data_IF_175190516452
#
_entry.id   IF_175190516452
#
_cell.length_a   1.000
_cell.length_b   1.000
_cell.length_c   1.000
_cell.angle_alpha   90.00
_cell.angle_beta   90.00
_cell.angle_gamma   90.00
#
_symmetry.space_group_name_H-M   'P 1'
#
loop_
_entity.id
_entity.type
_entity.pdbx_description
1 polymer ?
#
# COMPACT_ATOMS: atom_id res chain seq x y z
N UNK A 1 -12.82 -19.90 -16.74
CA UNK A 1 -12.16 -20.67 -17.57
C UNK A 1 -11.03 -19.87 -17.33
N UNK A 2 -9.63 -19.51 -16.52
CA UNK A 2 -8.56 -18.27 -16.79
C UNK A 2 -7.26 -19.11 -17.46
N UNK A 3 -6.89 -17.85 -18.48
CA UNK A 3 -5.73 -18.63 -19.34
C UNK A 3 -4.55 -17.73 -18.99
N UNK A 4 -3.85 -18.30 -18.52
CA UNK A 4 -2.14 -18.40 -17.97
C UNK A 4 -1.29 -17.94 -19.02
N UNK A 5 -0.93 -16.82 -19.86
CA UNK A 5 -0.03 -16.66 -20.91
C UNK A 5 1.04 -16.82 -20.33
N UNK A 6 2.37 -17.38 -20.78
CA UNK A 6 3.38 -17.26 -20.21
C UNK A 6 4.59 -16.24 -21.43
N UNK A 7 4.56 -15.12 -21.34
CA UNK A 7 5.93 -14.54 -21.47
C UNK A 7 7.45 -14.88 -21.41
N UNK A 8 8.38 -14.65 -22.73
CA UNK A 8 9.64 -14.93 -22.47
C UNK A 8 10.67 -13.90 -21.47
N UNK A 9 9.83 -12.91 -20.41
CA UNK A 9 10.74 -12.40 -19.24
C UNK A 9 10.31 -12.64 -17.80
N UNK A 10 9.92 -13.61 -17.46
CA UNK A 10 9.36 -14.24 -16.18
C UNK A 10 8.40 -13.55 -15.13
N UNK A 11 7.60 -12.64 -16.29
CA UNK A 11 6.30 -12.04 -15.62
C UNK A 11 5.15 -12.88 -15.49
N UNK A 12 4.47 -12.91 -14.11
CA UNK A 12 2.57 -13.56 -14.40
C UNK A 12 1.75 -12.73 -14.91
N UNK A 13 1.46 -13.19 -16.17
CA UNK A 13 0.64 -12.00 -16.11
C UNK A 13 -1.17 -12.66 -16.36
N UNK A 14 -1.94 -12.05 -15.49
CA UNK A 14 -3.23 -12.11 -15.42
C UNK A 14 -3.91 -11.35 -16.36
N UNK A 15 -5.53 -11.50 -17.02
CA UNK A 15 -6.54 -10.86 -17.59
C UNK A 15 -7.47 -10.77 -16.74
N UNK A 16 -7.45 -9.81 -16.15
CA UNK A 16 -9.20 -9.74 -15.55
C UNK A 16 -10.57 -10.13 -16.49
N UNK A 17 -11.27 -9.99 -16.29
CA UNK A 17 -12.82 -10.17 -16.82
C UNK A 17 -13.37 -9.07 -18.26
N UNK A 18 -12.64 -7.98 -18.35
CA UNK A 18 -12.38 -6.74 -19.02
C UNK A 18 -11.65 -6.59 -19.95
N UNK A 19 -10.28 -7.66 -20.09
CA UNK A 19 -9.26 -7.85 -20.83
C UNK A 19 -7.93 -6.67 -20.12
N UNK A 20 -8.41 -6.21 -18.85
CA UNK A 20 -7.15 -5.72 -19.06
C UNK A 20 -5.57 -6.38 -18.36
N UNK A 21 -4.83 -6.03 -18.73
CA UNK A 21 -3.52 -6.51 -17.94
C UNK A 21 -3.07 -6.30 -16.68
N UNK A 22 -2.85 -7.22 -15.71
CA UNK A 22 -2.49 -7.16 -14.54
C UNK A 22 -1.39 -8.09 -14.65
N UNK A 23 -0.02 -6.97 -14.43
CA UNK A 23 1.11 -7.34 -14.35
C UNK A 23 1.14 -7.62 -12.63
N UNK A 24 1.25 -9.10 -12.26
CA UNK A 24 2.16 -9.28 -10.79
C UNK A 24 3.67 -9.62 -11.17
N UNK A 25 4.60 -8.67 -11.09
CA UNK A 25 5.82 -8.74 -11.35
C UNK A 25 6.54 -9.20 -10.02
N UNK A 26 6.86 -10.20 -9.80
CA UNK A 26 7.58 -10.83 -8.27
C UNK A 26 9.05 -10.33 -8.74
N UNK A 27 8.99 -9.59 -7.43
CA UNK A 27 10.70 -8.73 -7.06
C UNK A 27 11.12 -9.89 -6.51
N UNK A 28 12.32 -10.97 -6.72
CA UNK A 28 13.26 -11.80 -6.49
C UNK A 28 13.60 -12.89 -7.49
N UNK A 29 14.55 -13.51 -7.61
CA UNK A 29 14.93 -14.60 -8.38
C UNK A 29 13.94 -15.78 -8.20
N UNK A 30 13.68 -16.42 -9.19
CA UNK A 30 13.57 -18.26 -9.33
C UNK A 30 14.12 -19.10 -8.54
N UNK A 31 12.83 -18.81 -7.21
CA UNK A 31 12.16 -19.72 -6.35
C UNK A 31 10.73 -19.63 -6.21
N UNK A 32 9.83 -20.60 -6.87
CA UNK A 32 8.74 -20.09 -6.74
C UNK A 32 7.95 -20.46 -5.59
N UNK A 33 8.50 -19.32 -4.76
CA UNK A 33 7.73 -19.11 -3.42
C UNK A 33 6.71 -18.48 -4.00
N UNK A 34 5.20 -18.51 -3.31
CA UNK A 34 3.90 -17.69 -3.47
C UNK A 34 4.20 -16.74 -1.91
N UNK A 35 4.66 -15.72 -2.27
CA UNK A 35 4.84 -14.46 -1.57
C UNK A 35 3.65 -14.75 -0.45
N UNK A 36 3.05 -14.56 0.40
CA UNK A 36 1.97 -14.34 1.15
C UNK A 36 1.45 -12.83 0.84
N UNK A 37 0.21 -12.62 0.75
CA UNK A 37 -0.88 -11.33 0.21
C UNK A 37 0.12 -10.42 1.10
N UNK A 38 0.04 -9.07 0.89
CA UNK A 38 0.75 -8.11 1.82
C UNK A 38 2.21 -8.26 1.93
N UNK A 39 3.51 -8.82 0.93
CA UNK A 39 4.99 -8.70 1.01
C UNK A 39 5.10 -8.53 -0.21
N UNK A 40 5.74 -7.35 -0.33
CA UNK A 40 6.47 -6.62 -1.61
C UNK A 40 5.50 -6.93 -2.91
N UNK A 41 4.05 -6.43 -2.33
CA UNK A 41 3.31 -6.97 -3.44
C UNK A 41 3.00 -5.37 -4.48
N UNK A 42 3.59 -5.75 -5.90
CA UNK A 42 2.80 -4.58 -6.89
C UNK A 42 1.55 -5.06 -7.11
N UNK A 43 0.87 -4.02 -7.47
CA UNK A 43 -0.36 -3.83 -8.02
C UNK A 43 -0.32 -2.88 -9.22
N UNK A 44 -0.09 -2.86 -10.29
CA UNK A 44 -0.05 -2.26 -11.59
C UNK A 44 -1.24 -1.62 -12.36
N UNK A 45 -1.65 -0.28 -12.54
CA UNK A 45 -2.82 -0.32 -13.73
C UNK A 45 -2.08 0.88 -14.38
N UNK A 46 -3.39 1.37 -15.37
CA UNK A 46 -2.43 2.21 -16.70
C UNK A 46 -2.34 3.26 -15.61
N UNK A 47 -2.74 4.07 -14.37
CA UNK A 47 -2.61 5.10 -13.95
C UNK A 47 -1.54 5.35 -12.88
N UNK A 48 -1.20 3.76 -12.05
CA UNK A 48 -0.72 4.11 -10.75
C UNK A 48 0.04 2.53 -10.76
N UNK A 49 1.10 2.91 -9.24
CA UNK A 49 1.90 1.83 -9.11
C UNK A 49 1.54 1.77 -7.65
N UNK A 50 0.99 0.51 -6.86
CA UNK A 50 0.84 0.62 -5.66
C UNK A 50 1.57 -0.29 -5.11
N UNK A 51 2.74 -0.12 -4.61
CA UNK A 51 3.41 -1.17 -3.57
C UNK A 51 3.22 -1.35 -2.31
N UNK A 52 2.64 -2.62 -1.70
CA UNK A 52 2.24 -3.34 -0.75
C UNK A 52 3.19 -4.05 -0.12
N UNK A 53 3.04 -3.71 1.33
CA UNK A 53 4.41 -4.40 2.26
C UNK A 53 4.04 -4.17 3.77
N UNK A 54 3.49 -5.43 4.53
CA UNK A 54 2.93 -5.34 5.92
C UNK A 54 3.91 -5.30 6.64
N UNK A 55 5.61 -4.20 6.12
CA UNK A 55 6.10 -3.92 7.22
C UNK A 55 6.12 -3.41 8.23
N UNK A 56 6.81 -3.81 9.12
CA UNK A 56 6.20 -2.94 10.78
C UNK A 56 7.77 -3.13 11.83
N UNK A 57 8.92 -3.43 11.25
CA UNK A 57 10.25 -3.49 11.74
C UNK A 57 10.94 -2.04 11.04
N UNK A 58 11.86 -1.64 11.98
CA UNK A 58 12.89 -0.89 11.40
C UNK A 58 13.55 -0.98 10.12
N UNK A 59 14.33 -2.68 9.66
CA UNK A 59 14.50 -3.34 9.19
C UNK A 59 13.98 -3.61 7.52
N UNK A 60 12.81 -4.07 7.89
CA UNK A 60 11.33 -4.19 7.34
C UNK A 60 11.26 -3.29 5.95
N UNK A 61 10.58 -2.10 6.96
CA UNK A 61 10.71 -0.93 6.29
C UNK A 61 11.16 -0.11 5.46
N UNK A 62 13.04 -0.02 5.94
CA UNK A 62 13.78 0.12 5.08
C UNK A 62 14.01 -0.31 3.94
N UNK A 63 14.19 -2.01 3.91
CA UNK A 63 13.76 -2.68 3.00
C UNK A 63 12.64 -2.64 1.35
N UNK A 64 11.20 -2.28 2.66
CA UNK A 64 10.22 -1.82 1.74
C UNK A 64 10.52 -1.03 0.51
N UNK A 65 10.97 0.50 1.67
CA UNK A 65 11.53 2.00 0.94
C UNK A 65 12.63 1.57 -0.03
N UNK A 66 13.10 0.64 -0.02
CA UNK A 66 14.38 0.57 -1.05
C UNK A 66 13.53 0.13 -2.10
N UNK A 67 12.72 -1.12 -1.57
CA UNK A 67 12.54 -1.97 -3.60
C UNK A 67 11.17 -0.59 -4.00
N UNK A 68 10.94 0.03 -3.10
CA UNK A 68 9.65 1.07 -4.41
C UNK A 68 10.29 1.89 -4.68
N UNK A 69 11.48 2.29 -4.02
CA UNK A 69 12.35 3.61 -4.75
C UNK A 69 12.66 2.72 -6.32
N UNK A 70 13.21 1.67 -6.25
CA UNK A 70 13.80 0.75 -7.25
C UNK A 70 11.91 1.06 -8.59
N UNK A 71 11.32 1.16 -7.68
CA UNK A 71 9.46 0.62 -9.01
C UNK A 71 9.23 2.52 -9.23
N UNK A 72 9.98 3.24 -8.64
CA UNK A 72 9.56 4.82 -9.23
C UNK A 72 9.69 5.16 -10.65
N UNK A 73 9.23 5.52 -11.15
CA UNK A 73 8.84 6.11 -12.88
C UNK A 73 10.06 7.40 -13.03
N UNK A 74 11.21 7.49 -13.49
CA UNK A 74 11.62 8.64 -13.65
C UNK A 74 11.31 9.19 -14.41
N UNK A 75 10.12 9.56 -14.68
CA UNK A 75 9.41 10.77 -15.08
C UNK A 75 8.85 10.85 -14.10
N UNK A 76 8.80 12.72 -13.88
CA UNK A 76 8.35 13.69 -13.01
C UNK A 76 6.83 13.86 -12.99
N UNK A 77 6.40 13.00 -13.34
CA UNK A 77 4.46 13.68 -13.81
C UNK A 77 3.80 13.26 -12.34
N UNK A 78 4.54 11.83 -12.15
CA UNK A 78 3.81 11.11 -11.07
C UNK A 78 4.12 11.79 -9.31
N UNK A 79 3.39 12.14 -8.18
CA UNK A 79 3.54 12.35 -6.68
C UNK A 79 3.43 10.88 -6.10
N UNK A 80 4.34 10.80 -5.26
CA UNK A 80 4.99 9.78 -3.77
C UNK A 80 3.42 9.88 -3.28
N UNK A 81 2.88 8.93 -2.54
CA UNK A 81 2.02 9.38 -1.70
C UNK A 81 2.38 7.91 -1.28
N UNK A 82 1.98 7.93 0.48
CA UNK A 82 2.67 6.83 1.28
C UNK A 82 0.51 7.13 2.17
N UNK A 83 0.36 5.60 1.71
CA UNK A 83 -0.66 5.35 3.15
C UNK A 83 0.41 4.16 4.13
N UNK A 84 0.19 4.75 5.28
CA UNK A 84 0.27 4.16 6.56
C UNK A 84 0.05 3.70 7.36
N UNK A 85 0.01 2.87 7.77
CA UNK A 85 -0.97 1.71 9.00
C UNK A 85 0.34 1.82 10.12
N UNK A 86 -0.58 1.55 11.32
CA UNK A 86 -0.04 1.27 12.75
C UNK A 86 -1.01 0.84 13.45
N UNK A 87 -0.55 -0.47 14.06
CA UNK A 87 -1.76 -1.38 15.04
C UNK A 87 -1.42 -1.06 16.12
N UNK A 88 0.00 -0.93 16.69
CA UNK A 88 0.47 -0.89 18.35
C UNK A 88 1.06 1.08 18.71
N UNK A 89 1.25 1.10 19.15
CA UNK A 89 2.29 2.44 19.71
C UNK A 89 3.55 2.21 20.02
N UNK A 90 4.38 1.63 19.14
CA UNK A 90 5.49 1.62 19.13
C UNK A 90 6.48 2.11 17.99
N UNK A 91 7.50 2.53 17.84
CA UNK A 91 8.64 2.98 17.17
C UNK A 91 7.75 3.66 15.71
N UNK A 92 7.09 4.12 15.45
CA UNK A 92 6.15 4.42 14.02
C UNK A 92 7.24 6.10 13.83
N UNK A 93 7.50 6.67 14.91
CA UNK A 93 8.54 8.05 14.86
C UNK A 93 9.81 7.14 13.11
N UNK A 94 10.69 6.24 13.85
CA UNK A 94 11.73 5.65 12.87
C UNK A 94 11.26 5.00 12.53
N UNK A 95 9.72 4.80 11.68
CA UNK A 95 9.48 4.58 10.48
C UNK A 95 9.19 5.28 9.56
N UNK A 96 8.57 6.49 9.90
CA UNK A 96 8.24 7.79 9.53
C UNK A 96 9.20 8.30 8.63
N UNK A 97 10.60 8.68 9.71
CA UNK A 97 11.65 8.84 9.24
C UNK A 97 12.65 8.27 8.16
N UNK A 98 12.17 7.20 8.00
CA UNK A 98 13.01 6.33 6.63
C UNK A 98 12.09 6.25 5.79
N UNK A 99 10.55 6.30 5.70
CA UNK A 99 9.66 6.69 4.85
C UNK A 99 10.01 8.33 4.24
N UNK A 100 10.02 9.29 5.10
CA UNK A 100 9.45 10.37 4.54
C UNK A 100 11.69 11.02 4.13
N UNK A 101 12.44 10.25 4.14
CA UNK A 101 13.25 10.30 2.86
C UNK A 101 13.15 9.60 1.64
N UNK A 102 11.69 10.02 1.06
CA UNK A 102 11.33 9.51 -0.19
C UNK A 102 10.63 11.37 0.17
N UNK A 103 10.59 11.62 -1.70
CA UNK A 103 9.68 13.16 -1.53
C UNK A 103 8.04 12.81 -1.81
N UNK A 104 7.95 12.49 -0.65
CA UNK A 104 6.60 12.36 -0.09
C UNK A 104 5.74 13.31 -0.75
N UNK A 105 4.50 13.54 -1.42
CA UNK A 105 3.82 15.14 -1.09
C UNK A 105 2.31 14.50 -0.85
N UNK A 106 2.13 13.10 -0.21
CA UNK A 106 0.18 13.13 0.45
C UNK A 106 0.82 12.23 1.44
N UNK A 107 0.33 12.12 2.04
CA UNK A 107 0.71 10.71 3.59
C UNK A 107 -1.05 10.55 3.69
N UNK A 108 -1.34 9.24 3.62
CA UNK A 108 -2.72 9.01 3.98
C UNK A 108 -2.61 8.30 5.49
N UNK A 109 -3.31 7.85 6.32
CA UNK A 109 -3.42 7.24 7.24
C UNK A 109 -4.68 6.30 7.84
N UNK A 110 -4.00 4.86 7.64
CA UNK A 110 -5.54 3.96 7.47
C UNK A 110 -5.11 3.18 8.99
N UNK A 111 -6.42 3.15 9.53
CA UNK A 111 -6.05 2.11 10.99
C UNK A 111 -5.85 0.92 9.88
N UNK A 112 -5.46 -0.23 10.85
CA UNK A 112 -5.07 -1.72 10.90
C UNK A 112 -6.41 -2.29 10.98
N UNK A 113 -7.14 -3.23 10.60
CA UNK A 113 -7.66 -4.16 11.01
C UNK A 113 -7.94 -5.18 11.89
N UNK A 114 -7.75 -5.43 13.18
CA UNK A 114 -7.64 -7.00 13.50
C UNK A 114 -8.54 -7.83 12.99
N UNK A 115 -8.63 -8.84 12.68
CA UNK A 115 -9.61 -9.96 12.55
C UNK A 115 -10.20 -9.43 10.97
N UNK A 116 -10.30 -10.65 10.69
CA UNK A 116 -10.86 -10.85 8.77
C UNK A 116 -11.48 -10.33 8.22
N UNK A 117 -13.28 -9.65 8.83
CA UNK A 117 -14.35 -9.33 8.97
C UNK A 117 -14.27 -8.06 8.19
N UNK A 118 -13.74 -7.58 7.20
CA UNK A 118 -13.71 -5.94 6.68
C UNK A 118 -15.24 -6.06 5.60
N UNK A 119 -16.18 -6.08 6.40
CA UNK A 119 -17.72 -5.93 5.57
C UNK A 119 -17.76 -4.77 5.41
N UNK A 120 -18.93 -4.17 4.56
CA UNK A 120 -18.08 -3.28 3.84
C UNK A 120 -18.95 -1.23 4.22
N UNK A 121 -19.56 -1.62 6.23
CA UNK A 121 -19.57 -0.69 6.36
C UNK A 121 -19.21 -0.10 7.60
N UNK A 122 -17.84 -0.84 8.30
CA UNK A 122 -16.91 -1.15 9.55
C UNK A 122 -16.59 0.46 9.49
N UNK A 123 -16.91 1.61 10.64
CA UNK A 123 -15.88 1.98 10.80
C UNK A 123 -14.90 1.66 11.51
N UNK A 124 -13.78 2.38 11.21
CA UNK A 124 -12.20 1.49 11.76
C UNK A 124 -12.33 1.10 13.76
N UNK A 125 -11.44 0.68 13.82
CA UNK A 125 -11.63 0.72 15.68
C UNK A 125 -11.04 2.33 16.25
N UNK A 126 -11.67 2.42 16.90
CA UNK A 126 -11.38 3.85 17.61
C UNK A 126 -10.10 3.78 18.44
N UNK A 127 -9.43 3.01 18.77
CA UNK A 127 -7.99 2.45 19.26
C UNK A 127 -6.98 3.03 18.31
N UNK A 128 -7.01 1.98 17.18
CA UNK A 128 -5.92 2.45 15.75
C UNK A 128 -6.41 3.68 15.12
N UNK A 129 -7.50 4.31 14.73
CA UNK A 129 -8.00 5.18 14.72
C UNK A 129 -6.86 6.29 15.41
N UNK A 130 -7.50 6.67 16.90
CA UNK A 130 -6.51 7.55 17.90
C UNK A 130 -5.26 7.49 17.39
N UNK A 131 -4.09 5.93 17.09
CA UNK A 131 -3.58 5.93 17.07
C UNK A 131 -2.73 7.23 15.25
N UNK A 132 -3.43 6.70 14.49
CA UNK A 132 -3.22 7.72 13.25
C UNK A 132 -3.50 8.85 13.75
N UNK A 133 -4.31 9.22 14.65
CA UNK A 133 -4.51 10.95 14.61
C UNK A 133 -3.38 11.16 15.48
N UNK A 134 -2.86 10.86 16.22
CA UNK A 134 -1.65 10.81 17.00
C UNK A 134 -0.14 10.82 16.37
N UNK A 135 -0.12 10.15 14.90
CA UNK A 135 0.46 10.27 14.01
C UNK A 135 0.54 11.63 13.53
N UNK A 136 -0.93 11.94 12.54
CA UNK A 136 -1.55 12.92 12.06
C UNK A 136 -0.81 14.06 12.38
N UNK A 137 -1.09 14.70 13.86
CA UNK A 137 -0.49 15.74 14.88
C UNK A 137 0.93 15.44 14.72
N UNK A 138 1.24 14.63 15.19
CA UNK A 138 2.93 14.06 14.78
C UNK A 138 3.56 14.70 13.48
N UNK A 139 2.99 14.47 12.12
CA UNK A 139 3.33 14.99 11.15
C UNK A 139 3.08 16.49 10.70
N UNK A 140 1.68 16.92 11.17
CA UNK A 140 1.34 18.58 11.34
C UNK A 140 2.46 19.31 11.99
N UNK A 141 3.10 18.72 12.57
CA UNK A 141 4.22 19.55 13.89
C UNK A 141 5.53 20.23 13.19
N UNK A 142 5.27 18.90 12.11
CA UNK A 142 6.62 18.53 11.20
C UNK A 142 6.65 19.39 10.09
N UNK A 143 5.49 20.11 9.68
CA UNK A 143 4.90 20.52 8.39
C UNK A 143 4.44 19.59 7.12
N UNK A 144 3.78 18.48 7.80
CA UNK A 144 3.68 17.33 6.66
C UNK A 144 2.38 17.31 7.17
N UNK A 145 1.25 17.47 6.11
CA UNK A 145 0.02 17.50 6.16
C UNK A 145 -0.47 16.04 6.00
N UNK A 146 -1.37 15.01 6.54
CA UNK A 146 -1.99 13.93 6.97
C UNK A 146 -3.05 13.62 6.96
N UNK A 147 -3.84 12.88 6.18
CA UNK A 147 -5.14 12.30 6.47
C UNK A 147 -5.06 11.08 7.19
N UNK A 148 -6.40 10.86 7.79
CA UNK A 148 -6.83 9.73 8.70
C UNK A 148 -8.15 9.40 7.95
N UNK A 149 -8.34 8.21 7.64
CA UNK A 149 -9.47 7.35 7.14
C UNK A 149 -10.17 7.14 7.80
N UNK A 150 -11.06 6.95 8.18
CA UNK A 150 -12.10 6.33 8.99
C UNK A 150 -13.11 5.54 9.41
N UNK A 151 -13.26 5.04 7.38
CA UNK A 151 -14.15 4.13 7.20
C UNK A 151 -13.38 3.62 5.53
N UNK A 152 -13.74 1.99 5.52
CA UNK A 152 -13.27 1.38 4.48
C UNK A 152 -14.16 1.85 3.02
N UNK A 153 -14.66 2.61 3.10
CA UNK A 153 -15.01 3.22 1.61
C UNK A 153 -14.47 4.71 1.22
N UNK A 154 -13.77 5.30 2.15
CA UNK A 154 -13.03 6.20 2.32
C UNK A 154 -11.81 5.76 1.29
N UNK A 155 -11.16 4.04 1.81
CA UNK A 155 -10.32 3.80 1.21
C UNK A 155 -10.41 3.45 -0.39
N UNK A 156 -11.52 3.01 0.24
CA UNK A 156 -11.87 2.54 -1.61
C UNK A 156 -11.75 3.84 -2.61
N UNK A 157 -12.47 4.92 -2.34
CA UNK A 157 -12.28 6.42 -3.00
C UNK A 157 -11.00 7.01 -3.38
N UNK A 158 -9.87 6.79 -2.33
CA UNK A 158 -8.65 7.46 -2.64
C UNK A 158 -8.04 6.38 -3.94
N UNK A 159 -8.34 5.15 -4.37
CA UNK A 159 -7.79 4.79 -5.61
C UNK A 159 -8.64 4.87 -6.82
N UNK A 160 -9.87 5.61 -6.80
CA UNK A 160 -10.55 5.65 -8.36
C UNK A 160 -10.59 7.03 -8.70
N UNK A 161 -9.69 7.39 -8.16
CA UNK A 161 -9.22 8.82 -9.21
C UNK A 161 -7.89 9.59 -9.15
N UNK A 162 -6.93 8.53 -9.07
CA UNK A 162 -5.58 9.66 -8.50
C UNK A 162 -4.56 8.31 -9.97
N UNK A 163 -3.94 9.73 -10.25
CA UNK A 163 -2.24 9.03 -10.88
C UNK A 163 -0.84 9.22 -10.04
N UNK A 164 -0.83 8.24 -9.26
CA UNK A 164 0.07 8.13 -8.06
C UNK A 164 1.01 7.20 -7.84
N UNK A 165 2.24 7.12 -7.34
CA UNK A 165 3.06 5.92 -6.95
C UNK A 165 2.92 6.01 -5.84
N UNK A 166 2.48 4.95 -4.93
CA UNK A 166 1.64 4.67 -4.38
C UNK A 166 2.71 3.44 -2.95
N UNK A 167 2.71 4.02 -1.84
CA UNK A 167 3.49 3.14 -0.99
C UNK A 167 2.66 2.60 0.09
N UNK A 168 1.94 1.36 0.40
CA UNK A 168 1.58 1.06 1.45
C UNK A 168 2.24 0.12 2.37
N UNK A 169 2.40 0.84 4.13
CA UNK A 169 3.63 0.36 4.87
C UNK A 169 2.75 0.91 6.36
N UNK A 170 3.52 -0.10 7.21
CA UNK A 170 3.62 0.17 8.10
C UNK A 170 2.74 -0.56 9.68
N UNK A 171 2.15 -1.90 8.85
CA UNK A 171 1.44 -3.21 9.26
C UNK A 171 0.83 -3.91 8.06
N UNK A 172 1.10 -5.08 8.44
CA UNK A 172 -0.05 -6.06 7.58
C UNK A 172 -1.44 -6.19 7.73
N UNK A 173 -1.84 -5.43 8.73
CA UNK A 173 -3.60 -5.08 8.99
C UNK A 173 -4.06 -4.39 8.08
N UNK A 174 -2.85 -3.15 7.92
CA UNK A 174 -3.39 -2.08 6.71
C UNK A 174 -2.81 -2.43 5.64
N UNK A 175 -2.09 -3.17 5.55
CA UNK A 175 -1.79 -3.56 3.95
C UNK A 175 -3.04 -4.31 3.54
N UNK A 176 -3.14 -5.31 4.30
CA UNK A 176 -4.65 -6.13 4.12
C UNK A 176 -6.07 -4.92 3.65
N UNK A 177 -6.24 -3.74 4.58
CA UNK A 177 -7.63 -3.36 4.36
C UNK A 177 -6.92 -2.92 2.77
N UNK A 178 -6.05 -2.12 2.21
CA UNK A 178 -5.46 -1.95 1.14
C UNK A 178 -5.70 -3.02 -0.37
N UNK A 179 -4.81 -4.39 0.12
CA UNK A 179 -5.81 -4.89 -0.60
C UNK A 179 -6.97 -5.54 -0.78
N UNK A 180 -7.76 -5.43 0.38
CA UNK A 180 -9.30 -5.65 0.04
C UNK A 180 -9.91 -4.55 -0.40
N UNK A 181 -9.45 -3.29 -0.67
CA UNK A 181 -10.26 -2.41 -1.32
C UNK A 181 -10.04 -2.37 -2.66
N UNK A 182 -9.10 -2.70 -3.01
CA UNK A 182 -8.07 -2.79 -4.86
C UNK A 182 -8.65 -3.86 -5.36
N UNK A 183 -8.61 -5.00 -4.26
CA UNK A 183 -9.91 -6.41 -5.05
C UNK A 183 -11.00 -5.88 -5.16
N UNK A 184 -11.73 -5.14 -3.99
CA UNK A 184 -13.59 -4.80 -4.61
C UNK A 184 -13.69 -3.63 -5.59
N UNK A 185 -12.55 -2.72 -6.11
CA UNK A 185 -12.28 -1.78 -6.95
C UNK A 185 -11.74 -2.79 -8.40
N UNK A 186 -11.56 -4.18 -8.29
CA UNK A 186 -11.28 -5.18 -9.49
C UNK A 186 -9.76 -4.50 -10.03
N UNK A 187 -9.18 -3.78 -9.43
CA UNK A 187 -7.40 -3.65 -9.37
C UNK A 187 -6.45 -4.28 -9.48
N UNK A 188 -7.23 -5.92 -8.71
CA UNK A 188 -5.88 -6.89 -8.08
C UNK A 188 -6.39 -8.29 -9.10
#
# INVERSE_FOLDING_TARGET
MNMIIHTNGGGLVSKDSQGNIIMVKQCGALIKVQKPPGHCQIVQNKNNIIFIDGAHTSRSISFAVSEFRKQLSTSNKKKVKIIFSQTKDREWKSFLNTILQLDVKDVTLVPGVSGFDLNVSQQFGEKETVICEQIAQYLKNIGIGAEVIKDFASVEEMFRNQENEVLVVGSVHGAGVVAKALQNLKLM
#
